data_IF_414026873434
#
_entry.id   IF_414026873434
#
_cell.length_a   1.000
_cell.length_b   1.000
_cell.length_c   1.000
_cell.angle_alpha   90.00
_cell.angle_beta   90.00
_cell.angle_gamma   90.00
#
_symmetry.space_group_name_H-M   'P 1'
#
loop_
_entity.id
_entity.type
_entity.pdbx_description
1 polymer ?
#
# COMPACT_ATOMS: atom_id res chain seq x y z
N UNK A 1 15.87 16.61 -14.20
CA UNK A 1 15.06 16.27 -12.79
C UNK A 1 16.09 15.50 -12.06
N UNK A 2 16.48 15.69 -10.86
CA UNK A 2 17.39 15.71 -9.79
C UNK A 2 17.06 14.07 -9.57
N UNK A 3 17.73 13.64 -9.42
CA UNK A 3 17.68 12.06 -8.86
C UNK A 3 17.92 11.97 -7.24
N UNK A 4 17.08 11.69 -6.38
CA UNK A 4 17.27 11.24 -5.25
C UNK A 4 18.44 9.89 -4.92
N UNK A 5 19.10 9.98 -4.41
CA UNK A 5 20.26 9.49 -4.53
C UNK A 5 19.50 8.15 -3.28
N UNK A 6 20.27 6.69 -3.49
CA UNK A 6 19.39 5.49 -2.34
C UNK A 6 19.64 5.62 -0.78
N UNK A 7 20.77 7.00 -0.43
CA UNK A 7 21.19 6.94 0.97
C UNK A 7 19.88 8.08 1.55
N UNK A 8 19.88 9.08 0.38
CA UNK A 8 19.07 10.25 0.79
C UNK A 8 17.49 10.02 1.20
N UNK A 9 17.45 8.82 0.47
CA UNK A 9 15.91 8.05 0.25
C UNK A 9 16.01 7.29 1.77
N UNK A 10 16.65 6.47 1.85
CA UNK A 10 17.05 5.58 3.24
C UNK A 10 16.75 6.67 4.26
N UNK A 11 17.42 7.74 4.10
CA UNK A 11 17.40 8.80 5.52
C UNK A 11 16.03 9.60 5.19
N UNK A 12 15.49 9.52 4.94
CA UNK A 12 13.87 10.50 4.43
C UNK A 12 12.91 9.41 5.22
N UNK A 13 13.22 7.81 4.41
CA UNK A 13 12.01 7.07 5.02
C UNK A 13 12.47 6.63 6.48
N UNK A 14 14.20 6.51 7.35
CA UNK A 14 13.95 6.46 8.61
C UNK A 14 13.18 8.17 9.28
N UNK A 15 13.72 8.95 8.48
CA UNK A 15 12.83 10.21 9.21
C UNK A 15 11.00 10.00 9.55
N UNK A 16 10.94 9.94 8.44
CA UNK A 16 9.09 9.09 8.45
C UNK A 16 8.84 8.26 9.77
N UNK A 17 9.66 6.89 9.51
CA UNK A 17 9.32 5.95 10.06
C UNK A 17 9.29 6.33 11.86
N UNK A 18 10.47 7.63 12.18
CA UNK A 18 10.59 8.60 13.76
C UNK A 18 9.60 9.38 13.81
N UNK A 19 8.82 9.75 12.80
CA UNK A 19 7.81 10.56 13.32
C UNK A 19 8.01 11.94 13.07
N UNK A 20 9.78 12.06 12.33
CA UNK A 20 10.28 13.47 12.04
C UNK A 20 10.04 14.29 11.15
N UNK A 21 9.23 13.69 10.01
CA UNK A 21 8.07 14.58 9.09
C UNK A 21 7.39 13.70 8.63
N UNK A 22 6.37 14.65 7.63
CA UNK A 22 5.32 13.60 6.96
C UNK A 22 6.29 12.93 5.42
N UNK A 23 5.64 11.88 4.72
CA UNK A 23 6.35 11.30 3.80
C UNK A 23 6.28 12.21 3.29
N UNK A 24 6.73 12.23 1.96
CA UNK A 24 7.44 13.07 0.68
C UNK A 24 7.06 12.36 -0.47
N UNK A 25 6.15 13.35 -1.19
CA UNK A 25 5.13 12.66 -2.62
C UNK A 25 6.12 12.08 -3.19
N UNK A 26 5.50 10.79 -3.45
CA UNK A 26 6.08 9.74 -4.39
C UNK A 26 5.77 9.75 -5.99
N UNK A 27 6.73 9.37 -7.02
CA UNK A 27 6.38 9.18 -8.49
C UNK A 27 4.96 8.51 -8.44
N UNK A 28 3.94 9.19 -9.35
CA UNK A 28 2.47 8.09 -9.02
C UNK A 28 2.91 6.83 -10.39
N UNK A 29 3.53 7.27 -11.31
CA UNK A 29 3.40 6.38 -12.89
C UNK A 29 3.62 4.85 -12.29
N UNK A 30 4.84 4.36 -11.28
CA UNK A 30 4.56 3.04 -11.58
C UNK A 30 3.30 2.58 -9.84
N UNK A 31 2.53 3.40 -9.52
CA UNK A 31 1.43 2.82 -8.21
C UNK A 31 0.47 2.87 -9.75
N UNK A 32 0.18 3.54 -10.54
CA UNK A 32 -0.76 4.13 -10.92
C UNK A 32 -1.05 2.71 -12.35
N UNK A 33 0.28 1.96 -12.89
CA UNK A 33 0.50 0.58 -13.59
C UNK A 33 -0.08 -0.05 -12.43
N UNK A 34 0.30 0.07 -11.67
CA UNK A 34 0.47 -1.58 -10.71
C UNK A 34 -1.32 -1.55 -10.05
N UNK A 35 -2.19 -0.63 -10.27
CA UNK A 35 -3.90 -0.09 -9.83
C UNK A 35 -4.41 -0.92 -10.75
N UNK A 36 -4.53 -2.50 -10.80
CA UNK A 36 -5.43 -3.12 -11.42
C UNK A 36 -6.82 -2.78 -10.71
N UNK A 37 -7.95 -2.83 -11.62
CA UNK A 37 -9.36 -3.17 -11.07
C UNK A 37 -9.58 -3.99 -10.03
N UNK A 38 -8.66 -5.24 -10.25
CA UNK A 38 -8.43 -6.51 -9.28
C UNK A 38 -7.90 -5.55 -7.70
N UNK A 39 -6.46 -4.99 -7.90
CA UNK A 39 -5.94 -4.45 -7.38
C UNK A 39 -6.89 -3.30 -6.21
N UNK A 40 -7.75 -2.90 -7.05
CA UNK A 40 -8.82 -1.80 -6.46
C UNK A 40 -9.48 -2.83 -5.80
N UNK A 41 -9.74 -3.70 -6.07
CA UNK A 41 -11.44 -4.79 -5.44
C UNK A 41 -10.43 -5.00 -4.11
N UNK A 42 -9.26 -5.59 -4.33
CA UNK A 42 -8.84 -6.06 -3.13
C UNK A 42 -8.46 -5.13 -1.70
N UNK A 43 -7.84 -3.82 -2.35
CA UNK A 43 -7.88 -2.38 -1.72
C UNK A 43 -9.51 -2.52 -0.84
N UNK A 44 -10.22 -2.23 -1.24
CA UNK A 44 -11.42 -1.87 -1.18
C UNK A 44 -11.87 -3.33 -0.07
N UNK A 45 -11.79 -4.63 -0.47
CA UNK A 45 -12.14 -5.38 0.97
C UNK A 45 -11.19 -5.49 1.78
N UNK A 46 -9.93 -5.31 1.93
CA UNK A 46 -9.32 -4.68 2.80
C UNK A 46 -9.45 -3.63 3.69
N UNK A 47 -10.47 -2.52 3.16
CA UNK A 47 -10.79 -1.19 4.01
C UNK A 47 -11.84 -1.84 4.54
N UNK A 48 -12.77 -2.38 3.97
CA UNK A 48 -14.03 -2.64 4.50
C UNK A 48 -14.55 -3.95 5.16
N UNK A 49 -13.48 -5.22 5.10
CA UNK A 49 -13.48 -6.47 5.64
C UNK A 49 -12.90 -6.51 6.79
N UNK A 50 -11.54 -5.83 6.39
CA UNK A 50 -10.46 -6.29 7.54
C UNK A 50 -10.20 -7.53 7.55
N UNK A 51 -10.33 -8.33 6.76
CA UNK A 51 -9.64 -9.63 7.07
C UNK A 51 -7.93 -10.00 7.31
N UNK A 52 -8.41 -11.06 8.54
CA UNK A 52 -7.38 -11.28 9.14
C UNK A 52 -6.20 -12.25 8.75
N UNK A 53 -6.63 -13.03 7.49
CA UNK A 53 -5.51 -13.85 6.81
C UNK A 53 -5.86 -13.30 5.25
N UNK A 54 -4.67 -14.00 4.27
CA UNK A 54 -4.66 -14.46 2.78
C UNK A 54 -5.89 -15.24 2.64
N UNK A 55 -6.10 -15.96 3.08
CA UNK A 55 -7.04 -16.95 3.38
C UNK A 55 -8.45 -16.42 2.77
N UNK A 56 -8.53 -15.50 3.97
CA UNK A 56 -9.77 -14.97 4.12
C UNK A 56 -9.93 -14.17 2.62
N UNK A 57 -9.47 -13.51 2.59
CA UNK A 57 -9.53 -12.64 1.09
C UNK A 57 -9.75 -13.58 -0.02
N UNK A 58 -9.07 -14.61 -0.11
CA UNK A 58 -9.66 -15.50 -1.20
C UNK A 58 -10.92 -15.66 -1.54
N UNK A 59 -11.66 -16.33 -0.11
CA UNK A 59 -13.09 -16.40 0.21
C UNK A 59 -13.49 -15.15 -0.01
N UNK A 60 -13.23 -14.11 0.55
CA UNK A 60 -14.55 -12.98 0.48
C UNK A 60 -14.10 -12.66 -1.33
N UNK A 61 -12.94 -12.73 -2.18
CA UNK A 61 -12.66 -12.06 -3.63
C UNK A 61 -13.28 -13.33 -4.39
N UNK A 62 -13.48 -14.63 -4.17
CA UNK A 62 -13.56 -16.11 -5.42
C UNK A 62 -12.13 -16.17 -5.81
N UNK A 63 -11.22 -15.17 -5.50
CA UNK A 63 -9.93 -15.57 -6.64
C UNK A 63 -9.01 -16.10 -6.48
N UNK A 64 -8.41 -16.62 -7.18
CA UNK A 64 -7.17 -17.45 -6.62
C UNK A 64 -5.84 -17.16 -6.09
N UNK A 65 -5.68 -18.03 -4.89
CA UNK A 65 -4.79 -17.29 -3.96
C UNK A 65 -3.26 -16.86 -5.01
N UNK A 66 -2.50 -17.45 -5.54
CA UNK A 66 -1.65 -17.24 -5.96
C UNK A 66 -1.38 -15.41 -6.81
N UNK A 67 -2.62 -15.32 -7.13
CA UNK A 67 -3.32 -14.20 -7.56
C UNK A 67 -3.36 -12.90 -7.00
N UNK A 68 -4.01 -13.27 -5.61
CA UNK A 68 -4.03 -12.45 -4.36
C UNK A 68 -2.83 -12.10 -4.02
N UNK A 69 -2.26 -13.42 -3.76
CA UNK A 69 -0.98 -13.20 -3.18
C UNK A 69 0.05 -12.02 -3.57
N UNK A 70 0.25 -12.07 -4.87
CA UNK A 70 0.70 -11.02 -6.12
C UNK A 70 0.59 -9.88 -6.10
N UNK A 71 -0.93 -9.51 -6.32
CA UNK A 71 -1.19 -8.18 -6.09
C UNK A 71 -1.34 -7.63 -4.82
N UNK A 72 -1.30 -8.34 -3.34
CA UNK A 72 -1.35 -7.69 -2.08
C UNK A 72 0.39 -7.51 -1.95
N UNK A 73 1.06 -8.42 -2.70
CA UNK A 73 2.71 -7.87 -2.31
C UNK A 73 2.84 -6.50 -3.24
N UNK A 74 2.23 -6.58 -4.57
CA UNK A 74 2.62 -4.86 -5.37
C UNK A 74 2.15 -3.62 -4.31
N UNK A 75 0.66 -4.11 -3.74
CA UNK A 75 0.07 -3.16 -3.04
C UNK A 75 1.27 -2.76 -1.77
N UNK A 76 1.69 -3.74 -1.08
CA UNK A 76 2.71 -3.39 -0.27
C UNK A 76 4.21 -2.82 -0.28
N UNK A 77 4.83 -3.12 -1.52
CA UNK A 77 5.74 -2.54 -2.10
C UNK A 77 5.48 -1.17 -2.47
N UNK A 78 4.51 -0.95 -2.92
CA UNK A 78 3.50 0.77 -3.01
C UNK A 78 3.68 1.63 -1.37
N UNK A 79 3.48 0.60 -0.34
CA UNK A 79 2.79 0.97 0.74
C UNK A 79 1.96 1.54 1.22
N UNK A 80 0.62 0.94 0.43
CA UNK A 80 -0.69 0.76 -0.01
C UNK A 80 -0.74 -0.07 1.50
N UNK A 81 -0.01 -1.32 1.59
CA UNK A 81 -0.63 -2.40 2.80
C UNK A 81 0.53 -2.66 3.37
N UNK A 82 0.39 -3.18 4.69
CA UNK A 82 1.39 -3.90 5.15
C UNK A 82 1.27 -5.42 5.34
N UNK A 83 2.34 -6.36 5.47
CA UNK A 83 1.77 -7.75 5.39
C UNK A 83 2.41 -8.12 6.36
N UNK A 84 1.79 -8.73 7.85
CA UNK A 84 1.86 -8.65 9.04
C UNK A 84 1.85 -9.92 9.29
N UNK A 85 3.06 -11.01 9.68
CA UNK A 85 3.09 -12.31 9.90
C UNK A 85 2.67 -12.44 11.13
N UNK A 86 1.66 -13.09 11.43
CA UNK A 86 0.72 -13.68 12.55
C UNK A 86 1.35 -15.28 12.32
N UNK A 87 1.97 -16.06 13.30
CA UNK A 87 2.41 -17.27 13.52
C UNK A 87 2.50 -17.80 12.36
N UNK A 88 1.17 -18.49 11.64
CA UNK A 88 1.94 -19.27 10.02
C UNK A 88 1.20 -18.12 9.21
N UNK A 89 0.51 -17.55 9.46
CA UNK A 89 -0.57 -16.60 8.50
C UNK A 89 0.04 -15.64 8.07
N UNK A 90 -0.93 -14.49 6.95
CA UNK A 90 0.24 -13.56 6.91
C UNK A 90 -1.35 -12.52 6.96
N UNK A 91 -1.26 -11.29 7.77
CA UNK A 91 -2.36 -10.39 7.91
C UNK A 91 -2.68 -9.16 6.90
N UNK A 92 -2.92 -8.95 5.46
CA UNK A 92 -2.93 -7.91 5.08
C UNK A 92 -3.54 -6.83 5.62
N UNK A 93 -2.78 -5.89 6.27
CA UNK A 93 -3.11 -4.64 6.92
C UNK A 93 -3.31 -3.43 6.06
N UNK A 94 -4.20 -3.04 5.98
CA UNK A 94 -4.29 -1.37 4.99
C UNK A 94 -3.62 -0.30 5.59
N UNK A 95 -3.18 0.59 5.09
CA UNK A 95 -2.22 1.52 5.38
C UNK A 95 -2.89 2.97 5.01
N UNK A 96 -3.41 3.12 3.88
CA UNK A 96 -3.46 4.01 3.09
C UNK A 96 -4.97 3.65 3.14
N UNK A 97 -5.77 4.97 3.03
CA UNK A 97 -7.33 4.76 2.71
C UNK A 97 -7.71 5.54 1.32
N UNK A 98 -6.74 6.35 0.86
CA UNK A 98 -7.40 6.97 -0.39
C UNK A 98 -5.76 7.72 -0.79
N UNK A 99 -5.63 7.93 -1.52
CA UNK A 99 -4.04 8.90 -2.18
C UNK A 99 -4.53 9.86 -3.34
N UNK A 100 -4.05 11.03 -3.73
CA UNK A 100 -4.06 12.25 -4.59
C UNK A 100 -3.16 12.14 -5.38
N UNK A 101 -3.38 11.95 -7.00
CA UNK A 101 -2.45 12.22 -7.60
C UNK A 101 -2.08 13.63 -8.29
N UNK A 102 -1.03 14.08 -8.26
CA UNK A 102 -0.59 15.41 -8.50
C UNK A 102 -0.80 15.10 -10.43
N UNK A 103 -1.35 15.27 -11.17
CA UNK A 103 -1.07 15.36 -12.61
C UNK A 103 0.25 16.42 -13.19
N UNK A 104 0.29 17.73 -12.46
CA UNK A 104 1.17 18.79 -12.85
C UNK A 104 2.40 18.19 -12.74
N UNK A 105 2.97 17.31 -11.02
CA UNK A 105 4.28 17.12 -10.88
C UNK A 105 4.57 15.56 -11.33
N UNK A 106 3.22 14.69 -11.29
CA UNK A 106 3.76 13.05 -11.80
C UNK A 106 3.66 12.43 -10.33
N UNK A 107 3.11 13.44 -9.04
CA UNK A 107 3.15 12.59 -7.95
C UNK A 107 1.90 12.22 -7.21
N UNK A 108 2.24 11.49 -6.12
CA UNK A 108 1.07 11.26 -5.44
C UNK A 108 1.00 11.26 -3.88
N UNK A 109 0.61 11.61 -3.06
CA UNK A 109 0.43 11.46 -1.85
C UNK A 109 -0.44 10.28 -0.97
N UNK A 110 -0.66 9.54 -0.24
CA UNK A 110 -1.15 8.60 0.30
C UNK A 110 -1.92 9.27 1.75
N UNK A 111 -3.68 9.26 2.29
CA UNK A 111 -3.65 9.34 3.43
C UNK A 111 -3.96 8.55 3.95
N UNK A 112 -3.45 8.28 5.44
CA UNK A 112 -3.12 7.01 6.03
C UNK A 112 -4.98 7.07 6.35
N UNK A 113 -4.67 5.26 6.71
CA UNK A 113 -6.28 4.95 8.05
C UNK A 113 -5.63 5.76 8.69
N UNK A 114 -6.84 6.68 9.26
CA UNK A 114 -7.20 6.96 10.67
C UNK A 114 -8.29 5.89 11.83
N UNK A 115 -7.76 5.67 12.63
CA UNK A 115 -8.75 4.79 13.15
C UNK A 115 -9.95 5.84 13.38
N UNK A 116 -10.84 5.48 13.05
CA UNK A 116 -11.77 5.99 13.36
C UNK A 116 -12.08 6.25 15.36
N UNK A 117 -12.15 7.37 15.75
CA UNK A 117 -12.58 7.63 17.12
C UNK A 117 -13.92 7.22 17.12
#
# INVERSE_FOLDING_TARGET
MKRTSLTELREEMRAVARGERNPSPRPAAPLLAALSMEALELLGVLLRERPETIARVVELTGRAQPNVSRSLQQLAMHGLIRLVKDGREVRPEPIARSFTVDLETGTYEAKPVTEAA
#
